data_IF_626930473459
#
_entry.id   IF_626930473459
#
_cell.length_a   1.000
_cell.length_b   1.000
_cell.length_c   1.000
_cell.angle_alpha   90.00
_cell.angle_beta   90.00
_cell.angle_gamma   90.00
#
_symmetry.space_group_name_H-M   'P 1'
#
loop_
_entity.id
_entity.type
_entity.pdbx_description
1 polymer ?
#
# COMPACT_ATOMS: atom_id res chain seq x y z
N UNK A 1 8.29 -5.66 15.86
CA UNK A 1 8.65 -5.23 15.69
C UNK A 1 7.88 -3.56 14.79
N UNK A 2 8.28 -2.77 15.24
CA UNK A 2 8.04 -1.48 14.50
C UNK A 2 6.83 -1.37 13.31
N UNK A 3 6.08 -0.19 13.00
CA UNK A 3 6.06 -0.42 11.58
C UNK A 3 7.03 0.44 10.63
N UNK A 4 7.76 1.20 11.20
CA UNK A 4 9.25 1.78 10.64
C UNK A 4 10.48 0.43 10.20
N UNK A 5 10.15 -0.18 11.48
CA UNK A 5 11.24 -1.05 10.94
C UNK A 5 11.14 -2.04 9.93
N UNK A 6 9.74 -2.46 10.27
CA UNK A 6 8.88 -3.25 9.20
C UNK A 6 9.06 -3.11 7.54
N UNK A 7 8.40 -1.71 7.21
CA UNK A 7 8.85 -0.94 5.98
C UNK A 7 10.13 -0.95 5.59
N UNK A 8 11.06 -0.81 6.39
CA UNK A 8 12.20 -0.76 5.80
C UNK A 8 12.75 -1.97 5.37
N UNK A 9 12.23 -2.52 5.84
CA UNK A 9 12.81 -4.17 5.45
C UNK A 9 12.05 -4.31 4.11
N UNK A 10 10.79 -4.29 3.70
CA UNK A 10 10.24 -3.98 2.65
C UNK A 10 11.18 -3.69 1.30
N UNK A 11 11.33 -2.14 1.61
CA UNK A 11 11.54 -1.48 1.20
C UNK A 11 13.30 -1.67 0.49
N UNK A 12 13.50 -1.95 1.41
CA UNK A 12 15.14 -2.81 1.36
C UNK A 12 15.23 -4.13 0.51
N UNK A 13 14.08 -4.79 0.57
CA UNK A 13 13.49 -5.86 -0.45
C UNK A 13 13.60 -5.53 -1.72
N UNK A 14 12.90 -3.97 -2.08
CA UNK A 14 12.98 -3.24 -3.21
C UNK A 14 14.08 -2.31 -3.79
N UNK A 15 15.22 -3.56 -4.09
CA UNK A 15 16.33 -2.93 -4.33
C UNK A 15 16.55 -2.06 -5.35
N UNK A 16 17.53 -0.73 -5.05
CA UNK A 16 18.17 0.37 -5.67
C UNK A 16 18.59 1.42 -5.73
N UNK A 17 19.62 1.85 -6.00
CA UNK A 17 19.58 3.52 -5.83
C UNK A 17 19.17 4.22 -6.60
N UNK A 18 17.88 3.90 -7.05
CA UNK A 18 16.99 4.45 -7.91
C UNK A 18 15.88 4.86 -7.52
N UNK A 19 15.05 5.93 -8.31
CA UNK A 19 14.13 6.60 -8.03
C UNK A 19 12.88 6.05 -7.69
N UNK A 20 12.76 4.53 -8.20
CA UNK A 20 11.42 3.94 -7.98
C UNK A 20 11.79 3.68 -6.37
N UNK A 21 12.46 3.46 -5.53
CA UNK A 21 13.14 3.05 -4.28
C UNK A 21 12.72 4.42 -3.31
N UNK A 22 13.11 5.08 -3.93
CA UNK A 22 13.10 6.28 -3.38
C UNK A 22 11.55 7.07 -3.50
N UNK A 23 10.83 6.32 -4.72
CA UNK A 23 9.47 6.62 -4.58
C UNK A 23 8.26 5.84 -3.80
N UNK A 24 8.62 4.45 -3.53
CA UNK A 24 7.81 3.61 -2.32
C UNK A 24 8.46 4.44 -1.26
N UNK A 25 9.67 4.80 -0.92
CA UNK A 25 10.20 5.19 0.47
C UNK A 25 9.07 6.44 1.18
N UNK A 26 8.56 7.80 -0.27
CA UNK A 26 7.90 8.41 -0.35
C UNK A 26 6.84 8.51 0.08
N UNK A 27 6.24 7.38 -0.24
CA UNK A 27 5.19 6.58 0.08
C UNK A 27 4.09 5.82 1.06
N UNK A 28 5.76 4.77 1.53
CA UNK A 28 5.68 3.77 3.04
C UNK A 28 5.54 4.88 4.45
N UNK A 29 6.67 6.46 3.69
CA UNK A 29 6.81 7.22 5.12
C UNK A 29 5.48 8.49 5.16
N UNK A 30 4.94 8.23 4.50
CA UNK A 30 3.53 9.25 4.45
C UNK A 30 3.21 9.11 6.04
N UNK A 31 3.03 10.18 7.03
CA UNK A 31 2.50 10.18 8.24
C UNK A 31 1.32 9.93 8.21
N UNK A 32 0.68 8.80 8.60
CA UNK A 32 -0.44 8.04 8.91
C UNK A 32 -0.64 7.81 10.59
N UNK A 33 -1.38 8.69 11.49
CA UNK A 33 -1.51 9.44 12.95
C UNK A 33 -2.47 7.81 12.90
N UNK A 34 -1.58 7.63 14.64
CA UNK A 34 -1.60 6.45 15.00
C UNK A 34 -0.89 5.43 14.27
N UNK A 35 0.16 5.20 13.86
CA UNK A 35 0.82 4.71 13.67
C UNK A 35 2.39 4.53 14.65
N UNK A 36 2.53 3.95 15.63
CA UNK A 36 4.33 3.88 16.00
C UNK A 36 5.06 4.20 15.44
N UNK A 37 6.02 5.39 15.34
CA UNK A 37 7.20 6.00 14.59
C UNK A 37 7.16 6.72 13.52
N UNK A 38 5.77 6.66 13.05
CA UNK A 38 5.16 7.71 11.68
C UNK A 38 4.49 8.97 12.59
N UNK A 39 4.09 9.26 13.53
CA UNK A 39 3.83 10.10 14.08
C UNK A 39 4.87 11.05 14.95
N UNK A 40 4.99 12.15 14.01
CA UNK A 40 5.57 12.92 14.93
C UNK A 40 4.92 14.54 14.24
N UNK A 41 5.09 15.44 15.46
CA UNK A 41 4.20 16.86 15.12
C UNK A 41 4.80 17.62 14.22
N UNK A 42 5.49 17.29 13.20
CA UNK A 42 6.20 17.91 12.36
C UNK A 42 5.91 17.26 10.22
N UNK A 43 4.48 17.77 9.86
CA UNK A 43 4.70 17.88 8.14
C UNK A 43 5.57 17.85 7.94
N UNK A 44 4.95 16.68 6.52
CA UNK A 44 5.92 16.60 5.14
C UNK A 44 4.75 17.74 4.53
N UNK A 45 4.71 19.19 4.56
CA UNK A 45 3.54 19.92 4.25
C UNK A 45 3.15 19.76 2.98
N UNK A 46 2.09 19.58 2.51
CA UNK A 46 1.39 19.99 1.55
C UNK A 46 1.19 21.40 1.90
N UNK A 47 1.96 22.15 1.12
CA UNK A 47 1.21 23.92 1.04
C UNK A 47 -0.21 23.82 0.74
N UNK A 48 -1.04 24.46 1.25
CA UNK A 48 -2.47 25.52 1.33
C UNK A 48 -3.53 23.96 1.55
N UNK A 49 -4.38 24.01 2.01
CA UNK A 49 -5.67 24.35 2.48
C UNK A 49 -6.89 23.03 1.88
N UNK A 50 -7.69 23.28 2.74
CA UNK A 50 -9.03 22.67 3.06
C UNK A 50 -9.54 21.45 2.61
N UNK A 51 -10.27 20.76 3.66
CA UNK A 51 -10.76 19.87 3.75
C UNK A 51 -10.00 18.52 3.38
N UNK A 52 -9.42 17.72 4.79
CA UNK A 52 -8.21 16.79 4.89
C UNK A 52 -9.07 15.40 5.09
N UNK A 53 -9.53 15.06 3.31
CA UNK A 53 -9.95 14.01 2.96
C UNK A 53 -8.64 13.81 1.75
N UNK A 54 -7.59 14.00 1.75
CA UNK A 54 -6.28 14.22 1.39
C UNK A 54 -6.01 12.68 1.09
N UNK A 55 -5.49 12.56 -0.40
CA UNK A 55 -5.54 11.03 -0.89
C UNK A 55 -4.40 10.33 -0.27
N UNK A 56 -5.09 9.49 0.64
CA UNK A 56 -3.99 8.67 1.31
C UNK A 56 -2.79 7.68 0.67
N UNK A 57 -2.86 7.80 -0.49
CA UNK A 57 -1.59 7.32 -1.30
C UNK A 57 -1.62 8.37 -2.97
N UNK A 58 -0.33 8.66 -2.49
CA UNK A 58 0.28 9.23 -3.85
C UNK A 58 0.07 8.05 -5.29
N UNK A 59 -0.80 8.22 -6.14
CA UNK A 59 -0.39 7.68 -7.35
C UNK A 59 1.18 7.92 -7.62
N UNK A 60 1.04 6.66 -8.60
CA UNK A 60 3.03 6.83 -9.39
C UNK A 60 2.83 7.95 -9.96
N UNK A 61 1.80 9.02 -10.67
CA UNK A 61 2.03 10.13 -10.64
C UNK A 61 2.48 11.01 -10.04
N UNK A 62 1.76 11.37 -8.93
CA UNK A 62 1.60 12.13 -7.56
C UNK A 62 3.18 11.90 -7.03
N UNK A 63 3.83 10.67 -6.88
CA UNK A 63 5.47 10.43 -6.65
C UNK A 63 6.29 10.83 -7.57
N UNK A 64 5.90 10.65 -8.95
CA UNK A 64 7.12 11.50 -9.89
C UNK A 64 6.70 12.78 -9.72
N UNK A 65 5.56 13.37 -9.48
CA UNK A 65 5.87 14.83 -9.59
C UNK A 65 6.42 14.91 -8.24
N UNK A 66 6.38 14.92 -7.08
CA UNK A 66 7.24 15.04 -5.97
C UNK A 66 9.10 15.05 -6.34
N UNK A 67 8.79 13.43 -6.81
CA UNK A 67 10.48 13.59 -7.01
C UNK A 67 10.89 14.21 -8.35
N UNK A 68 10.53 15.31 -9.09
CA UNK A 68 10.94 15.35 -10.40
C UNK A 68 11.11 14.74 -11.73
N UNK A 69 10.05 13.60 -11.55
CA UNK A 69 10.14 12.14 -12.64
C UNK A 69 9.02 11.99 -13.23
N UNK A 70 8.77 11.16 -13.94
CA UNK A 70 7.76 10.56 -14.70
C UNK A 70 7.12 9.54 -13.61
N UNK A 71 5.66 9.35 -13.64
CA UNK A 71 5.20 7.96 -13.34
C UNK A 71 5.59 6.36 -14.24
N UNK A 72 5.81 7.01 -15.52
CA UNK A 72 6.63 6.00 -16.35
C UNK A 72 7.88 5.50 -16.03
N UNK A 73 8.53 6.50 -15.88
CA UNK A 73 10.05 6.06 -15.45
C UNK A 73 10.47 5.57 -14.23
N UNK A 74 9.32 6.18 -12.95
CA UNK A 74 9.26 4.69 -11.75
C UNK A 74 8.82 3.83 -11.95
N UNK A 75 7.73 3.36 -13.14
CA UNK A 75 7.36 2.21 -12.91
C UNK A 75 8.58 0.89 -14.15
N UNK A 76 9.10 1.77 -14.73
CA UNK A 76 10.18 1.08 -15.93
C UNK A 76 11.22 1.08 -15.00
N UNK A 77 11.47 1.45 -14.21
CA UNK A 77 12.65 1.06 -13.26
C UNK A 77 12.99 0.11 -12.20
N UNK A 78 11.12 0.16 -11.39
CA UNK A 78 11.20 -1.12 -10.56
C UNK A 78 11.08 -2.09 -11.81
N UNK A 79 10.57 -2.04 -12.87
CA UNK A 79 10.45 -3.78 -13.92
C UNK A 79 11.55 -4.03 -14.07
N UNK A 80 13.05 -2.90 -14.20
CA UNK A 80 14.42 -3.28 -14.41
C UNK A 80 14.82 -4.03 -13.20
N UNK A 81 14.48 -4.05 -12.13
CA UNK A 81 14.46 -4.62 -10.71
C UNK A 81 13.99 -5.70 -10.56
N UNK A 82 13.07 -6.08 -11.27
CA UNK A 82 12.16 -7.12 -10.95
C UNK A 82 10.70 -7.46 -10.06
N UNK A 83 10.69 -6.24 -9.81
CA UNK A 83 9.47 -5.84 -9.42
C UNK A 83 8.06 -4.90 -9.80
N UNK A 84 6.94 -5.13 -9.36
CA UNK A 84 5.95 -3.83 -9.94
C UNK A 84 5.77 -3.15 -8.68
N UNK A 85 5.94 -1.80 -9.48
CA UNK A 85 5.59 -0.41 -8.65
C UNK A 85 4.45 -0.28 -8.00
N UNK A 86 3.57 -0.50 -8.91
CA UNK A 86 2.04 -0.14 -8.47
C UNK A 86 1.60 -1.36 -7.51
N UNK A 87 2.16 -2.16 -7.79
CA UNK A 87 2.18 -3.72 -6.77
C UNK A 87 2.50 -3.26 -5.26
N UNK A 88 3.95 -2.58 -5.61
CA UNK A 88 4.55 -2.48 -3.98
C UNK A 88 3.53 -1.03 -3.41
N UNK A 89 2.87 -0.25 -3.95
CA UNK A 89 2.18 0.58 -3.38
C UNK A 89 0.98 0.59 -2.92
N UNK A 90 0.46 -0.64 -3.33
CA UNK A 90 -1.01 -1.18 -3.01
C UNK A 90 0.09 -1.81 -1.57
N UNK A 91 0.50 -2.47 -1.66
CA UNK A 91 0.93 -3.04 -0.38
C UNK A 91 1.41 -2.23 0.73
N UNK A 92 2.02 -1.62 0.01
CA UNK A 92 2.58 -0.12 1.49
C UNK A 92 1.19 0.49 1.94
N UNK A 93 -0.05 0.67 1.33
CA UNK A 93 -1.37 1.25 1.29
C UNK A 93 -1.89 -0.25 2.40
N UNK A 94 -1.66 -1.41 2.18
CA UNK A 94 -1.67 -2.58 3.00
C UNK A 94 -1.69 -2.64 4.44
N UNK A 95 -0.26 -2.47 4.58
CA UNK A 95 0.47 -2.57 5.37
C UNK A 95 0.17 -1.31 6.64
N UNK A 96 0.12 -0.16 5.96
CA UNK A 96 -0.53 0.93 7.12
C UNK A 96 -2.02 0.89 7.58
N UNK A 97 -2.50 -0.01 6.86
CA UNK A 97 -4.16 -0.61 7.24
C UNK A 97 -3.91 -1.44 8.15
N UNK A 98 -2.93 -2.10 8.63
CA UNK A 98 -2.63 -3.60 9.04
C UNK A 98 -1.97 -2.84 10.57
N UNK A 99 -1.07 -1.66 10.35
CA UNK A 99 -0.75 -1.14 11.33
C UNK A 99 -1.41 -0.45 12.02
N UNK A 100 -2.67 0.25 11.57
CA UNK A 100 -3.60 0.93 11.98
C UNK A 100 -4.45 -0.04 13.41
N UNK A 101 -4.78 -1.30 12.43
CA UNK A 101 -5.59 -2.46 13.40
C UNK A 101 -4.84 -3.08 14.46
N UNK A 102 -3.77 -3.21 13.95
CA UNK A 102 -2.40 -3.52 15.67
C UNK A 102 -2.97 -2.49 16.77
N UNK A 103 -3.28 -1.53 16.30
CA UNK A 103 -3.22 -0.35 17.60
C UNK A 103 -4.45 -0.01 18.07
N UNK A 104 -5.64 -1.12 17.46
CA UNK A 104 -6.98 -1.23 18.03
C UNK A 104 -8.05 -0.19 17.41
N UNK A 105 -7.43 0.36 16.11
CA UNK A 105 -8.44 1.07 15.32
C UNK A 105 -9.23 0.36 14.61
N UNK A 106 -10.55 0.68 14.67
CA UNK A 106 -11.82 -0.26 13.59
C UNK A 106 -11.78 -0.03 12.88
N UNK A 107 -12.03 -1.14 11.95
CA UNK A 107 -11.91 -1.36 9.99
C UNK A 107 -12.60 0.04 9.43
N UNK A 108 -13.39 0.95 10.20
CA UNK A 108 -14.60 1.81 9.86
C UNK A 108 -13.19 2.95 9.96
N UNK A 109 -12.57 3.36 10.92
CA UNK A 109 -11.46 4.36 11.10
C UNK A 109 -10.39 4.26 10.11
N UNK A 110 -9.77 2.82 9.98
CA UNK A 110 -8.88 2.31 8.75
C UNK A 110 -8.86 2.85 7.88
N UNK A 111 -10.36 2.25 7.19
CA UNK A 111 -10.99 2.89 5.51
C UNK A 111 -11.04 3.83 5.35
N UNK A 112 -11.21 5.16 6.32
CA UNK A 112 -11.21 6.73 6.28
C UNK A 112 -9.48 7.02 5.67
N UNK A 113 -9.15 6.51 6.88
CA UNK A 113 -7.33 6.64 7.20
C UNK A 113 -6.69 6.70 6.10
N UNK A 114 -7.22 5.61 5.82
CA UNK A 114 -6.90 4.95 3.85
C UNK A 114 -6.80 5.61 2.63
N UNK A 115 -8.14 6.68 3.29
CA UNK A 115 -8.57 7.25 1.75
C UNK A 115 -9.63 6.26 0.95
N UNK A 116 -10.16 5.41 1.95
CA UNK A 116 -11.34 5.19 0.98
C UNK A 116 -12.24 5.69 1.10
N UNK A 117 -13.42 5.28 0.06
CA UNK A 117 -14.72 6.34 -0.02
C UNK A 117 -15.88 5.83 0.79
N UNK A 118 -15.34 4.43 1.72
CA UNK A 118 -16.19 3.21 1.84
C UNK A 118 -15.52 1.94 2.44
N UNK A 119 -16.14 1.42 3.61
CA UNK A 119 -15.85 0.12 4.09
C UNK A 119 -15.51 -0.75 2.83
N UNK A 120 -16.38 -0.89 2.25
CA UNK A 120 -16.57 -1.73 1.04
C UNK A 120 -15.48 -1.65 0.11
N UNK A 121 -15.32 -0.63 0.24
CA UNK A 121 -13.93 0.07 -1.06
C UNK A 121 -12.80 -0.49 -0.38
N UNK A 122 -12.39 -0.41 1.24
CA UNK A 122 -11.57 -1.08 2.24
C UNK A 122 -11.64 -2.84 1.72
N UNK A 123 -12.19 -3.30 1.74
CA UNK A 123 -12.99 -4.32 1.90
C UNK A 123 -12.50 -5.93 0.58
N UNK A 124 -13.11 -4.76 -0.51
CA UNK A 124 -12.82 -5.21 -1.77
C UNK A 124 -11.19 -5.02 -2.61
N UNK A 125 -10.74 -4.01 -1.92
CA UNK A 125 -9.07 -3.70 -1.81
C UNK A 125 -8.42 -5.28 -1.10
N UNK A 126 -8.80 -5.32 0.16
CA UNK A 126 -8.15 -6.08 0.91
C UNK A 126 -8.81 -7.74 0.56
N UNK A 127 -9.62 -8.09 -0.46
CA UNK A 127 -9.94 -9.25 -1.05
C UNK A 127 -9.50 -9.27 -2.06
N UNK A 128 -8.87 -8.26 -3.04
CA UNK A 128 -7.99 -8.16 -4.12
C UNK A 128 -6.42 -8.63 -3.85
N UNK A 129 -6.26 -8.28 -3.07
CA UNK A 129 -4.37 -8.24 -2.85
C UNK A 129 -4.41 -9.77 -1.84
N UNK A 130 -5.03 -10.28 -0.64
CA UNK A 130 -4.72 -11.11 -0.27
C UNK A 130 -5.80 -12.34 0.12
N UNK A 131 -6.89 -12.49 -1.07
CA UNK A 131 -8.05 -13.05 -0.79
C UNK A 131 -8.95 -12.97 0.44
N UNK A 132 -8.86 -12.15 1.18
CA UNK A 132 -9.86 -11.99 2.45
C UNK A 132 -10.42 -10.42 2.19
N UNK A 133 -11.74 -10.65 3.36
CA UNK A 133 -11.76 -9.17 3.63
C UNK A 133 -11.05 -8.70 5.12
N UNK A 134 -10.90 -7.53 5.67
CA UNK A 134 -10.28 -7.42 6.72
C UNK A 134 -10.26 -7.80 7.83
N UNK A 135 -12.23 -8.53 8.36
CA UNK A 135 -12.36 -9.04 9.38
C UNK A 135 -11.86 -10.57 9.35
N UNK A 136 -11.57 -10.86 8.05
CA UNK A 136 -11.17 -12.53 8.07
C UNK A 136 -9.80 -12.43 8.61
N UNK A 137 -9.05 -11.11 8.14
CA UNK A 137 -7.36 -11.91 8.14
C UNK A 137 -7.17 -12.25 9.25
N UNK A 138 -5.62 -12.84 9.34
CA UNK A 138 -5.56 -13.61 10.33
C UNK A 138 -4.65 -12.67 11.29
N UNK A 139 -5.05 -12.47 12.64
CA UNK A 139 -4.10 -11.93 13.72
C UNK A 139 -2.59 -12.16 13.33
N UNK A 140 -1.75 -11.92 12.57
CA UNK A 140 -0.15 -12.48 12.39
C UNK A 140 0.66 -10.94 12.85
N UNK A 141 1.88 -11.47 13.19
CA UNK A 141 2.57 -9.99 12.81
C UNK A 141 2.76 -9.28 11.68
N UNK A 142 3.17 -7.78 11.65
CA UNK A 142 3.39 -7.47 10.35
C UNK A 142 4.59 -7.77 9.51
N UNK A 143 5.41 -8.75 9.75
CA UNK A 143 6.59 -9.29 9.15
C UNK A 143 6.05 -10.53 8.90
N UNK A 144 5.10 -10.85 8.84
CA UNK A 144 4.36 -12.15 7.85
C UNK A 144 3.76 -11.47 6.83
N UNK A 145 2.96 -10.48 6.99
CA UNK A 145 2.80 -9.80 5.99
C UNK A 145 3.77 -8.84 4.58
N UNK A 146 5.07 -8.67 5.41
CA UNK A 146 5.92 -8.35 4.96
C UNK A 146 6.06 -9.12 3.86
N UNK A 147 6.73 -10.44 4.29
CA UNK A 147 7.36 -11.47 3.52
C UNK A 147 6.63 -11.81 2.21
N UNK A 148 4.75 -12.10 2.32
CA UNK A 148 3.90 -12.11 1.48
C UNK A 148 4.31 -10.95 0.56
N UNK A 149 4.24 -9.57 1.20
CA UNK A 149 4.25 -8.25 0.07
C UNK A 149 5.12 -8.50 -0.76
N UNK A 150 6.61 -8.79 -0.66
CA UNK A 150 7.79 -9.09 -1.00
C UNK A 150 7.85 -10.12 -2.40
N UNK A 151 7.07 -11.33 -2.02
CA UNK A 151 6.82 -12.53 -2.62
C UNK A 151 6.04 -12.40 -3.73
N UNK A 152 4.82 -11.20 -3.24
CA UNK A 152 3.79 -10.93 -4.10
C UNK A 152 4.08 -9.61 -5.31
N UNK A 153 5.30 -8.82 -5.01
CA UNK A 153 5.51 -7.50 -5.33
C UNK A 153 6.31 -8.44 -6.96
N UNK A 154 7.12 -9.15 -6.68
CA UNK A 154 8.37 -9.68 -7.34
C UNK A 154 7.54 -11.07 -8.22
N UNK A 155 6.70 -11.79 -8.14
CA UNK A 155 5.52 -12.72 -8.61
C UNK A 155 4.70 -13.31 -8.42
N UNK A 156 3.91 -12.29 -8.13
CA UNK A 156 2.58 -11.73 -8.27
C UNK A 156 1.47 -11.56 -9.74
N UNK A 157 0.65 -12.75 -10.06
CA UNK A 157 0.24 -12.71 -11.19
C UNK A 157 -0.33 -11.09 -11.26
N UNK A 158 -0.98 -10.52 -12.34
CA UNK A 158 -1.30 -8.75 -12.68
C UNK A 158 -2.32 -9.03 -12.39
N UNK A 159 -3.45 -8.30 -11.56
CA UNK A 159 -4.87 -8.32 -11.37
C UNK A 159 -5.82 -8.54 -12.67
N UNK A 160 -5.07 -8.23 -13.58
CA UNK A 160 -5.66 -8.10 -15.39
C UNK A 160 -5.60 -9.21 -15.83
N UNK A 161 -4.85 -10.85 -15.39
CA UNK A 161 -5.02 -11.84 -15.22
C UNK A 161 -5.32 -12.64 -14.60
N UNK A 162 -6.22 -12.39 -13.71
CA UNK A 162 -6.94 -13.41 -12.74
C UNK A 162 -8.00 -13.50 -13.83
N UNK A 163 -8.54 -14.81 -13.59
CA UNK A 163 -9.66 -15.17 -14.47
C UNK A 163 -10.50 -14.49 -13.77
N UNK A 164 -11.71 -13.91 -14.73
CA UNK A 164 -12.60 -13.51 -14.23
C UNK A 164 -13.90 -14.91 -13.92
N UNK A 165 -13.75 -15.44 -12.59
CA UNK A 165 -14.53 -16.23 -12.52
C UNK A 165 -15.68 -16.48 -12.87
N UNK A 166 -15.61 -17.29 -14.36
CA UNK A 166 -16.71 -17.94 -15.36
C UNK A 166 -17.98 -18.13 -14.47
N UNK A 167 -19.00 -17.41 -13.98
CA UNK A 167 -20.24 -17.44 -13.68
C UNK A 167 -21.31 -18.42 -14.91
N UNK A 168 -20.96 -19.73 -15.61
CA UNK A 168 -21.38 -20.55 -16.35
C UNK A 168 -22.90 -21.21 -14.90
N UNK A 169 -23.61 -20.31 -14.83
CA UNK A 169 -24.61 -20.55 -14.45
C UNK A 169 -25.58 -21.92 -15.54
N UNK A 170 -24.65 -23.25 -15.04
CA UNK A 170 -25.85 -24.12 -15.63
C UNK A 170 -27.31 -24.36 -15.23
N UNK A 171 -27.86 -23.38 -16.20
CA UNK A 171 -29.40 -23.83 -16.09
C UNK A 171 -29.90 -25.48 -16.24
N UNK A 172 -31.06 -25.43 -14.71
CA UNK A 172 -31.33 -26.65 -15.12
C UNK A 172 -32.11 -27.53 -16.41
#
# INVERSE_FOLDING_TARGET
>A
MSFTEAINFFLAACPGPSMAQAGLHVAALQAVKGIPGLDPKGSVTPERGESDAGSYLWSARQIGDRLNSSAEYLTRTAGKHGYSFARALRWIRFLHGMALLAEGCRVETVAYRLAFSDIAGWSRFTKRLVGRSPRQLPKVPLEIWIRKAVDDVFFGVPASREPRDGGTKVRK
#
